data_IF_214658144933
#
_entry.id   IF_214658144933
#
_cell.length_a   1.000
_cell.length_b   1.000
_cell.length_c   1.000
_cell.angle_alpha   90.00
_cell.angle_beta   90.00
_cell.angle_gamma   90.00
#
_symmetry.space_group_name_H-M   'P 1'
#
loop_
_entity.id
_entity.type
_entity.pdbx_description
1 polymer ?
#
# COMPACT_ATOMS: atom_id res chain seq x y z
N UNK A 1 14.16 -4.41 -29.39
CA UNK A 1 13.31 -3.31 -28.83
C UNK A 1 13.94 -3.02 -27.28
N UNK A 2 15.05 -2.47 -26.70
CA UNK A 2 15.94 -2.70 -25.52
C UNK A 2 15.27 -1.73 -24.58
N UNK A 3 14.35 -1.79 -23.52
CA UNK A 3 14.05 -0.86 -22.33
C UNK A 3 14.78 -0.76 -21.27
N UNK A 4 15.68 0.53 -21.02
CA UNK A 4 16.23 0.63 -20.36
C UNK A 4 15.47 0.57 -18.57
N UNK A 5 16.61 0.23 -17.40
CA UNK A 5 16.44 0.40 -16.44
C UNK A 5 15.64 1.22 -15.01
N UNK A 6 15.27 2.23 -15.61
CA UNK A 6 14.61 3.60 -15.32
C UNK A 6 13.16 2.70 -14.48
N UNK A 7 12.59 1.02 -15.15
CA UNK A 7 11.58 0.49 -14.65
C UNK A 7 12.02 0.44 -12.95
N UNK A 8 12.99 0.56 -12.29
CA UNK A 8 12.95 -0.27 -11.35
C UNK A 8 12.65 0.09 -10.19
N UNK A 9 13.28 1.49 -9.75
CA UNK A 9 12.64 2.69 -9.19
C UNK A 9 10.94 3.35 -9.32
N UNK A 10 10.99 2.65 -10.88
CA UNK A 10 9.65 3.40 -11.72
C UNK A 10 8.76 2.37 -11.47
N UNK A 11 8.90 1.73 -11.60
CA UNK A 11 7.34 0.44 -11.81
C UNK A 11 6.93 -0.22 -10.36
N UNK A 12 7.99 0.22 -9.49
CA UNK A 12 7.52 -0.08 -7.79
C UNK A 12 6.58 0.97 -7.19
N UNK A 13 6.93 2.22 -7.62
CA UNK A 13 5.75 3.19 -7.62
C UNK A 13 4.19 2.86 -7.84
N UNK A 14 4.23 1.75 -8.95
CA UNK A 14 2.91 1.09 -9.82
C UNK A 14 2.63 0.79 -7.81
N UNK A 15 3.18 -0.49 -7.56
CA UNK A 15 2.66 -0.96 -6.66
C UNK A 15 2.59 -0.08 -5.15
N UNK A 16 3.54 1.13 -4.61
CA UNK A 16 3.26 1.55 -3.78
C UNK A 16 1.89 2.50 -3.26
N UNK A 17 0.79 2.37 -4.30
CA UNK A 17 -0.32 3.68 -4.09
C UNK A 17 -1.31 2.45 -4.33
N UNK A 18 -1.39 1.30 -4.68
CA UNK A 18 -2.52 0.21 -4.79
C UNK A 18 -2.84 -0.61 -3.30
N UNK A 19 -2.09 -0.27 -2.65
CA UNK A 19 -1.96 -1.33 -1.38
C UNK A 19 -1.04 -1.08 -0.60
N UNK A 20 -1.41 -1.11 1.17
CA UNK A 20 -0.18 -0.83 1.82
C UNK A 20 -0.17 -2.10 3.05
N UNK A 21 0.62 -2.64 3.69
CA UNK A 21 1.90 -3.27 4.61
C UNK A 21 2.03 -4.71 5.10
N UNK A 22 3.61 -4.50 5.48
CA UNK A 22 3.79 -6.01 6.03
C UNK A 22 4.64 -6.39 6.94
N UNK A 23 4.90 -7.10 7.66
CA UNK A 23 6.18 -7.83 8.67
C UNK A 23 5.51 -8.26 9.73
N UNK A 24 6.08 -9.65 10.71
CA UNK A 24 7.06 -10.34 10.55
C UNK A 24 8.30 -10.31 11.64
N UNK A 25 8.91 -11.25 12.57
CA UNK A 25 10.22 -11.10 13.03
C UNK A 25 10.24 -13.00 13.73
N UNK A 26 11.42 -13.78 13.38
CA UNK A 26 12.70 -13.27 14.12
C UNK A 26 13.76 -14.20 13.56
N UNK A 27 14.72 -13.99 13.66
CA UNK A 27 16.49 -13.97 13.39
C UNK A 27 17.43 -15.28 14.23
N UNK A 28 18.08 -15.83 13.87
CA UNK A 28 19.39 -16.20 14.62
C UNK A 28 20.80 -16.67 13.23
N UNK A 29 21.91 -16.40 14.01
CA UNK A 29 23.56 -15.96 13.86
C UNK A 29 24.49 -16.74 13.18
N UNK A 30 25.58 -16.37 12.31
CA UNK A 30 27.23 -16.27 12.05
C UNK A 30 27.67 -17.17 11.78
N UNK A 31 28.44 -18.18 11.21
CA UNK A 31 29.55 -18.36 10.94
C UNK A 31 30.89 -17.93 9.76
N UNK A 32 31.86 -17.62 10.00
CA UNK A 32 32.84 -16.91 9.55
C UNK A 32 33.84 -18.00 9.30
N UNK A 33 34.25 -18.26 7.64
CA UNK A 33 35.58 -18.58 7.96
C UNK A 33 36.04 -18.00 6.21
N UNK A 34 37.83 -17.56 6.04
CA UNK A 34 38.39 -17.27 5.12
C UNK A 34 39.71 -17.67 5.30
N UNK A 35 40.99 -18.07 4.83
CA UNK A 35 41.00 -18.07 3.30
C UNK A 35 41.81 -19.89 2.97
N UNK A 36 41.63 -19.81 1.28
CA UNK A 36 43.07 -20.83 0.87
C UNK A 36 43.73 -20.48 -0.25
N UNK A 37 44.79 -20.39 -0.04
CA UNK A 37 46.12 -19.71 -1.38
C UNK A 37 45.80 -20.05 -2.49
N UNK A 38 45.29 -19.62 -3.44
CA UNK A 38 46.11 -20.14 -4.96
C UNK A 38 46.85 -20.08 -5.27
N UNK A 39 47.70 -20.11 -5.93
CA UNK A 39 48.90 -19.17 -6.79
C UNK A 39 48.50 -18.91 -8.23
N UNK A 40 49.23 -18.36 -8.92
CA UNK A 40 48.48 -17.45 -9.81
C UNK A 40 49.02 -18.28 -11.45
N UNK A 41 47.48 -18.68 -12.10
CA UNK A 41 47.71 -18.93 -13.48
C UNK A 41 47.86 -17.37 -14.22
N UNK A 42 48.98 -17.77 -15.13
CA UNK A 42 49.71 -16.88 -16.03
C UNK A 42 48.19 -16.83 -17.21
N UNK A 43 46.85 -15.89 -16.90
CA UNK A 43 46.54 -15.58 -18.48
C UNK A 43 47.18 -14.57 -19.40
N UNK A 44 47.21 -14.94 -20.37
CA UNK A 44 47.27 -14.23 -21.63
C UNK A 44 46.25 -12.79 -21.65
N UNK A 45 46.93 -11.52 -22.41
CA UNK A 45 46.52 -9.83 -22.04
C UNK A 45 45.43 -10.83 -23.12
N UNK A 46 44.12 -11.06 -22.59
CA UNK A 46 42.70 -11.25 -23.66
C UNK A 46 41.83 -9.80 -23.88
N UNK A 47 41.80 -9.72 -24.54
CA UNK A 47 41.30 -8.21 -25.19
C UNK A 47 39.73 -7.84 -24.22
N UNK A 48 39.90 -7.16 -23.35
CA UNK A 48 39.04 -6.60 -22.51
C UNK A 48 37.85 -5.92 -23.09
N UNK A 49 36.73 -6.69 -23.68
CA UNK A 49 35.42 -6.15 -23.87
C UNK A 49 35.07 -5.16 -22.99
N UNK A 50 34.92 -3.94 -23.70
CA UNK A 50 34.49 -2.62 -22.92
C UNK A 50 33.06 -3.19 -22.38
N UNK A 51 33.04 -3.18 -21.27
CA UNK A 51 31.95 -3.39 -20.14
C UNK A 51 30.93 -2.18 -20.67
N UNK A 52 30.15 -2.65 -21.81
CA UNK A 52 29.12 -1.39 -22.32
C UNK A 52 28.26 -0.96 -21.12
N UNK A 53 28.79 -0.06 -20.17
CA UNK A 53 28.24 0.85 -19.37
C UNK A 53 26.93 1.41 -19.61
N UNK A 54 25.71 0.64 -18.54
CA UNK A 54 24.61 1.60 -18.90
C UNK A 54 24.21 2.88 -19.06
N UNK A 55 23.83 3.75 -20.22
CA UNK A 55 23.54 4.90 -20.45
C UNK A 55 23.58 5.46 -19.02
N UNK A 56 24.05 6.86 -18.34
CA UNK A 56 23.83 7.11 -17.14
C UNK A 56 22.27 8.01 -16.88
N UNK A 57 21.79 7.04 -16.11
CA UNK A 57 20.49 7.39 -16.06
C UNK A 57 20.27 9.36 -15.06
N UNK A 58 19.23 10.09 -15.93
CA UNK A 58 19.14 10.82 -15.57
C UNK A 58 19.07 12.03 -14.17
N UNK A 59 20.01 12.92 -13.83
CA UNK A 59 19.90 13.22 -12.35
C UNK A 59 18.36 13.50 -11.92
N UNK A 60 17.76 13.17 -10.94
CA UNK A 60 16.78 13.71 -10.26
C UNK A 60 16.71 15.08 -9.82
N UNK A 61 15.42 16.19 -10.17
CA UNK A 61 15.79 17.47 -10.04
C UNK A 61 15.88 17.70 -8.61
N UNK A 62 16.12 18.87 -8.27
CA UNK A 62 15.98 19.10 -6.91
C UNK A 62 14.56 19.54 -6.02
N UNK A 63 13.89 20.01 -7.12
CA UNK A 63 12.45 20.41 -6.67
C UNK A 63 11.85 20.12 -8.17
N UNK A 64 10.74 19.07 -7.40
CA UNK A 64 9.71 18.38 -7.83
C UNK A 64 8.42 18.68 -7.75
N UNK A 65 7.47 19.17 -8.38
CA UNK A 65 5.65 19.22 -8.25
C UNK A 65 5.21 17.59 -9.21
N UNK A 66 4.90 16.79 -8.60
CA UNK A 66 4.80 15.73 -9.06
C UNK A 66 3.27 15.05 -8.32
N UNK A 67 2.53 13.77 -9.57
CA UNK A 67 1.35 13.85 -8.71
C UNK A 67 1.26 12.23 -9.52
N UNK A 68 -0.05 11.96 -8.43
CA UNK A 68 -0.32 10.09 -9.06
C UNK A 68 -1.86 9.99 -9.06
N UNK A 69 -2.61 9.44 -9.57
CA UNK A 69 -3.89 9.00 -9.33
C UNK A 69 -4.13 7.42 -9.88
N UNK A 70 -4.83 6.18 -9.14
CA UNK A 70 -5.09 5.13 -8.89
C UNK A 70 -6.77 5.47 -8.79
N UNK A 71 -7.32 4.63 -9.74
CA UNK A 71 -8.88 4.30 -9.83
C UNK A 71 -8.62 2.68 -9.73
N UNK A 72 -9.73 2.47 -8.62
CA UNK A 72 -9.38 1.14 -8.50
C UNK A 72 -11.20 0.60 -8.53
N UNK A 73 -11.32 -0.90 -8.57
CA UNK A 73 -12.41 -1.37 -8.10
C UNK A 73 -12.12 -2.67 -7.41
N UNK A 74 -13.00 -2.86 -6.63
CA UNK A 74 -12.99 -4.43 -6.15
C UNK A 74 -14.01 -4.97 -5.35
N UNK A 75 -14.13 -6.47 -4.98
CA UNK A 75 -15.37 -7.09 -4.62
C UNK A 75 -14.56 -7.82 -3.23
N UNK A 76 -15.76 -8.16 -2.61
CA UNK A 76 -15.73 -8.96 -1.30
C UNK A 76 -14.56 -8.28 -0.18
N UNK A 77 -14.80 -6.86 0.10
CA UNK A 77 -16.12 -6.23 -0.17
C UNK A 77 -16.00 -5.58 -1.46
N UNK A 78 -17.24 -4.92 -1.77
CA UNK A 78 -17.64 -4.12 -3.08
C UNK A 78 -16.99 -3.01 -2.65
N UNK A 79 -16.18 -1.97 -3.35
CA UNK A 79 -15.96 -0.69 -3.72
C UNK A 79 -15.46 -0.10 -4.62
N UNK A 80 -15.65 1.04 -5.33
CA UNK A 80 -15.02 1.66 -6.05
C UNK A 80 -14.19 2.60 -5.50
N UNK A 81 -12.92 3.51 -5.60
CA UNK A 81 -12.19 4.05 -4.98
C UNK A 81 -11.21 4.97 -6.30
N UNK A 82 -11.04 6.24 -6.32
CA UNK A 82 -9.89 7.34 -6.83
C UNK A 82 -9.28 7.50 -5.95
N UNK A 83 -7.72 7.20 -5.27
CA UNK A 83 -7.08 7.56 -4.91
C UNK A 83 -6.35 9.07 -5.42
N UNK A 84 -5.38 10.20 -4.95
CA UNK A 84 -4.80 10.52 -5.76
C UNK A 84 -3.70 11.61 -4.67
N UNK A 85 -2.41 11.99 -5.30
CA UNK A 85 -1.81 12.47 -4.87
C UNK A 85 -1.02 13.65 -5.54
N UNK A 86 -0.88 14.76 -4.81
CA UNK A 86 -0.05 16.10 -5.66
C UNK A 86 0.91 16.39 -4.49
N UNK A 87 1.87 16.29 -4.82
CA UNK A 87 2.97 16.50 -3.89
C UNK A 87 4.54 17.22 -4.40
N UNK A 88 4.85 18.32 -3.70
CA UNK A 88 5.91 18.85 -3.57
C UNK A 88 6.79 17.90 -3.06
N UNK A 89 7.73 18.02 -3.28
CA UNK A 89 9.38 17.28 -3.11
C UNK A 89 10.33 17.93 -3.20
N UNK A 90 10.98 17.87 -1.86
CA UNK A 90 12.64 18.83 -2.15
C UNK A 90 13.87 17.20 -2.03
N UNK A 91 14.74 17.28 -2.73
CA UNK A 91 15.41 16.36 -3.12
C UNK A 91 16.72 16.94 -1.39
N UNK A 92 16.77 15.73 -0.60
CA UNK A 92 17.71 15.59 0.62
C UNK A 92 19.19 16.25 -0.10
N UNK A 93 19.58 15.52 -0.79
CA UNK A 93 20.87 15.23 -1.34
C UNK A 93 21.01 14.64 -2.64
N UNK A 94 22.34 15.27 -3.42
CA UNK A 94 23.03 14.75 -4.88
C UNK A 94 23.34 13.23 -4.35
N UNK A 95 22.84 11.81 -5.34
CA UNK A 95 23.66 10.60 -5.09
C UNK A 95 23.76 10.38 -6.46
N UNK A 96 24.58 9.24 -7.29
CA UNK A 96 24.47 8.28 -8.56
C UNK A 96 24.07 7.36 -7.59
N UNK A 97 24.37 6.52 -6.46
CA UNK A 97 24.12 5.26 -5.87
C UNK A 97 22.49 5.72 -6.47
N UNK A 98 22.45 3.79 -6.80
CA UNK A 98 21.03 3.41 -6.78
C UNK A 98 19.96 3.52 -5.82
N UNK A 99 20.85 2.59 -4.46
CA UNK A 99 20.14 2.69 -2.95
C UNK A 99 20.06 4.55 -2.58
N UNK A 100 20.32 5.24 -3.33
CA UNK A 100 20.00 6.67 -2.31
C UNK A 100 19.77 7.94 -3.44
N UNK A 101 19.91 7.70 -4.49
CA UNK A 101 19.69 8.44 -6.01
C UNK A 101 17.78 9.42 -5.50
N UNK A 102 16.89 8.43 -5.08
CA UNK A 102 15.83 9.22 -4.87
C UNK A 102 15.51 8.87 -3.73
N UNK A 103 15.28 10.02 -2.70
CA UNK A 103 15.60 10.72 -1.97
C UNK A 103 14.74 12.24 -1.92
N UNK A 104 14.01 12.50 -0.86
CA UNK A 104 13.87 13.48 -0.82
C UNK A 104 12.45 13.80 0.81
N UNK A 105 12.61 15.04 0.98
CA UNK A 105 11.58 15.35 2.36
C UNK A 105 10.46 16.00 1.00
N UNK A 106 9.05 16.06 1.31
CA UNK A 106 7.86 16.04 0.40
C UNK A 106 6.82 16.53 1.50
N UNK A 107 5.66 17.44 0.90
CA UNK A 107 4.51 17.87 1.40
C UNK A 107 3.49 17.25 -0.04
N UNK A 108 2.39 16.34 0.44
CA UNK A 108 1.73 16.11 -0.49
C UNK A 108 -0.29 16.33 0.13
N UNK A 109 -0.56 17.08 -0.53
CA UNK A 109 -2.24 16.42 -0.87
C UNK A 109 -2.63 15.31 -1.27
N UNK A 110 -3.80 14.72 0.13
CA UNK A 110 -4.29 13.27 -1.07
C UNK A 110 -5.54 12.94 -1.15
N UNK A 111 -6.18 13.07 -1.51
CA UNK A 111 -7.68 13.12 -1.35
C UNK A 111 -8.06 11.75 -2.18
N UNK A 112 -8.91 11.04 -1.47
CA UNK A 112 -9.74 9.87 -1.33
C UNK A 112 -11.08 9.76 -1.92
N UNK A 113 -11.83 9.58 -3.05
CA UNK A 113 -13.08 9.11 -3.39
C UNK A 113 -13.50 8.15 -3.42
N UNK A 114 -14.53 7.99 -2.64
CA UNK A 114 -15.98 7.23 -3.49
C UNK A 114 -17.18 7.49 -3.54
N UNK A 115 -18.09 6.60 -3.96
CA UNK A 115 -19.90 7.44 -3.74
C UNK A 115 -20.52 7.78 -2.66
N UNK A 116 -19.56 6.66 -1.50
CA UNK A 116 -19.86 6.57 -0.08
C UNK A 116 -19.12 7.13 1.04
N UNK A 117 -17.96 7.92 0.22
CA UNK A 117 -17.15 8.14 1.84
C UNK A 117 -15.74 9.24 0.76
N UNK A 118 -15.62 9.90 1.28
CA UNK A 118 -14.55 11.06 0.69
C UNK A 118 -13.40 10.74 1.98
N UNK A 119 -12.17 10.66 1.77
CA UNK A 119 -11.10 11.56 2.92
C UNK A 119 -10.17 12.43 1.99
N UNK A 120 -10.07 13.83 2.51
CA UNK A 120 -9.00 14.86 2.25
C UNK A 120 -8.51 15.41 2.95
N UNK A 121 -7.28 15.55 2.64
CA UNK A 121 -6.04 15.75 4.12
C UNK A 121 -4.39 15.77 3.39
N UNK A 122 -3.92 16.08 3.82
CA UNK A 122 -2.18 16.23 3.50
C UNK A 122 -1.57 15.63 4.34
N UNK A 123 -0.34 15.16 3.94
CA UNK A 123 1.14 14.48 4.70
C UNK A 123 2.45 15.30 4.23
N UNK A 124 3.01 14.84 5.28
CA UNK A 124 4.36 14.67 4.88
C UNK A 124 4.89 13.55 4.57
N UNK A 125 6.29 13.12 3.11
CA UNK A 125 6.96 12.16 3.07
C UNK A 125 8.46 12.67 3.56
N UNK A 126 8.94 11.67 3.90
CA UNK A 126 10.67 11.30 3.96
C UNK A 126 11.16 9.79 3.44
N UNK A 127 11.65 10.23 2.39
CA UNK A 127 12.40 9.53 1.73
C UNK A 127 14.03 9.21 1.66
N UNK A 128 14.86 9.35 3.13
CA UNK A 128 15.73 9.34 3.59
C UNK A 128 17.14 8.22 2.31
N UNK A 129 16.48 7.20 1.43
CA UNK A 129 17.21 6.32 0.57
C UNK A 129 15.73 5.79 -0.43
N UNK A 130 15.93 5.47 -1.47
CA UNK A 130 15.73 4.89 -2.52
C UNK A 130 14.43 3.71 -2.20
N UNK A 131 14.72 3.01 -1.14
CA UNK A 131 14.24 2.00 -0.93
C UNK A 131 13.16 2.25 0.55
N UNK A 132 13.00 3.06 1.07
CA UNK A 132 12.41 3.51 2.26
C UNK A 132 12.09 4.84 2.07
N UNK A 133 9.86 5.08 2.02
CA UNK A 133 9.40 5.70 2.17
C UNK A 133 8.96 6.04 3.74
N UNK A 134 8.58 7.16 4.19
CA UNK A 134 8.10 6.88 5.08
C UNK A 134 7.36 8.43 5.37
N UNK A 135 5.42 8.16 5.37
CA UNK A 135 4.71 9.16 5.29
C UNK A 135 4.15 9.22 6.76
N UNK A 136 3.74 10.81 7.30
CA UNK A 136 2.52 10.28 8.14
C UNK A 136 1.51 11.95 7.86
N UNK A 137 0.49 11.64 8.59
CA UNK A 137 -0.88 13.04 7.80
C UNK A 137 -2.03 12.93 8.94
N UNK A 138 -2.71 13.49 8.27
CA UNK A 138 -4.22 13.55 8.75
C UNK A 138 -5.46 14.06 7.48
N UNK A 139 -6.15 13.13 7.05
CA UNK A 139 -7.44 13.23 6.64
C UNK A 139 -8.72 13.54 7.22
N UNK A 140 -9.61 14.93 6.84
CA UNK A 140 -10.98 14.86 7.12
C UNK A 140 -11.59 13.70 6.33
N UNK A 141 -12.35 12.94 6.99
CA UNK A 141 -12.96 11.58 6.12
C UNK A 141 -14.33 11.63 6.90
N UNK A 142 -15.37 12.16 5.62
CA UNK A 142 -16.54 12.05 5.69
C UNK A 142 -17.49 10.54 4.88
N UNK A 143 -18.55 10.06 5.30
CA UNK A 143 -19.19 8.69 5.04
C UNK A 143 -20.73 9.55 4.51
N UNK A 144 -21.19 9.92 3.67
CA UNK A 144 -22.36 9.95 3.28
C UNK A 144 -23.45 9.39 3.73
N UNK A 145 -23.59 7.99 4.30
CA UNK A 145 -24.69 7.61 4.69
C UNK A 145 -25.30 6.17 3.39
N UNK A 146 -24.85 5.99 2.19
CA UNK A 146 -25.10 5.13 1.24
C UNK A 146 -24.27 4.35 1.25
N UNK A 147 -24.96 3.35 0.05
CA UNK A 147 -24.00 1.91 0.08
C UNK A 147 -23.53 0.91 1.55
N UNK A 148 -24.40 1.26 2.23
CA UNK A 148 -24.55 0.65 3.59
C UNK A 148 -22.83 0.79 4.32
N UNK A 149 -22.24 1.84 3.85
CA UNK A 149 -20.28 1.83 4.49
C UNK A 149 -20.08 2.55 5.90
N UNK A 150 -21.13 2.92 6.31
CA UNK A 150 -20.80 3.37 7.59
C UNK A 150 -21.64 2.57 8.61
N UNK A 151 -21.95 1.71 9.30
CA UNK A 151 -22.51 1.12 10.44
C UNK A 151 -21.88 1.06 11.86
N UNK A 152 -21.96 1.61 13.04
CA UNK A 152 -21.44 1.81 14.02
C UNK A 152 -21.88 1.06 15.08
N UNK A 153 -21.26 0.50 16.37
CA UNK A 153 -21.70 0.03 17.28
C UNK A 153 -20.57 -0.22 18.44
N UNK A 154 -21.53 -0.41 19.49
CA UNK A 154 -21.23 -0.17 20.97
C UNK A 154 -20.05 -0.81 21.15
N UNK A 155 -20.02 -2.23 20.64
CA UNK A 155 -18.72 -3.24 21.27
C UNK A 155 -18.14 -3.52 20.01
N UNK A 156 -17.11 -4.27 20.33
CA UNK A 156 -16.12 -4.69 18.84
C UNK A 156 -16.15 -5.85 18.44
N UNK A 157 -17.05 -6.92 19.32
CA UNK A 157 -17.70 -8.22 19.06
C UNK A 157 -19.20 -7.87 18.53
N UNK A 158 -19.35 -6.74 17.89
CA UNK A 158 -20.60 -6.82 17.13
C UNK A 158 -20.68 -7.73 15.74
N UNK A 159 -21.83 -7.90 15.33
CA UNK A 159 -21.86 -8.36 13.94
C UNK A 159 -21.97 -7.29 12.43
N UNK A 160 -20.98 -8.02 12.25
CA UNK A 160 -20.85 -6.47 11.19
C UNK A 160 -20.47 -7.54 9.34
N UNK A 161 -21.04 -8.39 9.92
CA UNK A 161 -21.30 -9.64 8.17
C UNK A 161 -22.07 -8.59 7.22
N UNK A 162 -22.01 -9.02 5.93
CA UNK A 162 -22.73 -8.21 4.96
C UNK A 162 -24.39 -8.68 5.38
N UNK A 163 -24.85 -9.57 5.50
CA UNK A 163 -25.98 -10.03 5.98
C UNK A 163 -26.94 -9.17 6.89
N UNK A 164 -25.77 -9.23 8.29
CA UNK A 164 -26.04 -8.01 9.05
C UNK A 164 -26.29 -6.80 9.37
N UNK A 165 -25.15 -6.26 8.13
CA UNK A 165 -25.27 -5.03 7.37
C UNK A 165 -26.34 -4.49 6.65
N UNK A 166 -26.71 -4.88 5.82
CA UNK A 166 -28.13 -5.08 4.76
C UNK A 166 -29.05 -5.57 5.58
N UNK A 167 -29.05 -6.09 6.85
CA UNK A 167 -30.63 -5.54 7.79
C UNK A 167 -30.75 -4.01 8.41
N UNK A 168 -29.23 -4.05 9.42
CA UNK A 168 -29.02 -2.50 9.49
C UNK A 168 -29.45 -1.27 8.62
N UNK A 169 -29.04 -1.45 7.70
CA UNK A 169 -28.95 -0.26 6.69
C UNK A 169 -30.79 -0.07 6.24
N UNK A 170 -31.36 -1.49 5.88
CA UNK A 170 -33.07 -1.43 5.97
C UNK A 170 -33.52 -1.15 7.03
N UNK A 171 -32.84 -1.02 8.27
CA UNK A 171 -33.42 -0.67 9.74
C UNK A 171 -32.78 0.99 10.18
N UNK A 172 -32.36 1.83 8.81
CA UNK A 172 -31.72 3.08 9.40
C UNK A 172 -30.30 3.19 9.98
N UNK A 173 -29.67 1.72 10.11
CA UNK A 173 -28.39 1.79 10.78
C UNK A 173 -27.44 2.67 9.88
N UNK A 174 -27.46 2.60 8.93
CA UNK A 174 -26.79 3.24 7.51
C UNK A 174 -27.13 5.07 8.00
N UNK A 175 -25.82 5.68 8.52
CA UNK A 175 -25.71 7.44 8.46
C UNK A 175 -24.75 8.01 8.48
N UNK A 176 -24.94 9.99 7.63
CA UNK A 176 -23.87 10.25 6.98
C UNK A 176 -23.20 10.30 8.19
N UNK A 177 -21.58 10.40 8.43
CA UNK A 177 -20.62 10.58 9.61
C UNK A 177 -19.99 11.41 9.04
N UNK A 178 -18.75 12.24 10.45
CA UNK A 178 -17.49 12.70 9.68
C UNK A 178 -16.67 12.76 10.84
N UNK A 179 -15.48 12.84 10.52
CA UNK A 179 -14.31 13.16 11.77
C UNK A 179 -13.10 13.24 10.68
N UNK A 180 -12.10 12.71 11.99
CA UNK A 180 -10.73 12.60 11.05
C UNK A 180 -9.84 11.48 11.69
N UNK A 181 -8.86 11.15 10.82
CA UNK A 181 -7.79 10.09 10.56
C UNK A 181 -6.70 10.66 10.59
N UNK A 182 -5.78 10.07 11.48
CA UNK A 182 -4.20 10.41 11.33
C UNK A 182 -3.47 9.11 11.11
N UNK A 183 -2.48 8.95 10.42
CA UNK A 183 -1.81 7.88 10.24
C UNK A 183 -0.44 8.03 10.31
N UNK A 184 0.24 6.61 9.98
CA UNK A 184 1.81 7.20 9.86
C UNK A 184 1.66 5.35 8.94
N UNK A 185 2.88 6.16 7.82
CA UNK A 185 2.59 4.76 7.21
C UNK A 185 4.88 4.79 6.54
N UNK A 186 4.78 3.63 6.43
CA UNK A 186 6.67 3.27 6.15
C UNK A 186 6.69 2.10 4.60
N UNK A 187 7.24 2.21 4.08
CA UNK A 187 7.29 1.80 2.68
C UNK A 187 8.53 1.43 2.66
N UNK A 188 8.93 -0.51 2.51
CA UNK A 188 10.09 -0.56 2.42
C UNK A 188 10.52 -1.30 0.83
N UNK A 189 11.32 -1.77 0.59
CA UNK A 189 11.77 -2.03 -0.90
C UNK A 189 12.94 -2.69 -1.03
N UNK A 190 12.80 -4.17 -1.59
CA UNK A 190 14.44 -4.35 -1.94
C UNK A 190 13.98 -5.50 -2.81
N UNK A 191 15.31 -5.45 -3.60
CA UNK A 191 15.31 -6.25 -5.12
C UNK A 191 16.60 -6.72 -5.20
N UNK A 192 16.61 -8.44 -5.62
CA UNK A 192 17.76 -9.21 -5.62
C UNK A 192 17.84 -9.67 -7.22
N UNK A 193 18.30 -8.87 -8.25
CA UNK A 193 17.94 -9.60 -9.56
C UNK A 193 16.52 -9.10 -10.04
N UNK A 194 15.93 -10.02 -10.98
CA UNK A 194 14.63 -9.32 -11.51
C UNK A 194 13.37 -10.03 -10.25
N UNK A 195 13.71 -10.36 -8.96
CA UNK A 195 12.81 -10.01 -7.42
C UNK A 195 12.82 -9.03 -7.08
N UNK A 196 11.23 -8.65 -6.76
CA UNK A 196 11.47 -7.83 -5.94
C UNK A 196 10.23 -7.95 -4.78
N UNK A 197 10.83 -7.66 -3.82
CA UNK A 197 9.92 -7.75 -2.24
C UNK A 197 9.52 -6.01 -1.81
N UNK A 198 8.20 -6.29 -1.61
CA UNK A 198 7.69 -4.67 -0.92
C UNK A 198 7.25 -5.17 0.20
N UNK A 199 7.32 -4.21 1.34
CA UNK A 199 6.35 -4.09 2.42
C UNK A 199 5.71 -2.69 2.76
N UNK A 200 4.65 -2.06 3.31
CA UNK A 200 3.97 -1.32 2.92
C UNK A 200 3.26 -0.39 4.37
N UNK A 201 3.78 -0.55 5.24
CA UNK A 201 3.30 -0.97 6.91
C UNK A 201 1.96 0.60 6.65
N UNK A 202 1.22 0.11 7.22
CA UNK A 202 0.10 1.23 7.69
C UNK A 202 -0.61 1.61 9.18
N UNK A 203 -0.33 2.22 9.90
CA UNK A 203 -1.20 2.71 11.11
C UNK A 203 -2.19 3.87 10.62
N UNK A 204 -3.70 3.47 11.25
CA UNK A 204 -4.66 4.48 11.78
C UNK A 204 -5.07 4.92 12.85
N UNK A 205 -5.04 6.27 13.19
CA UNK A 205 -6.13 6.17 13.83
C UNK A 205 -7.27 7.10 13.63
N UNK A 206 -8.49 7.04 14.24
CA UNK A 206 -9.88 7.39 13.61
C UNK A 206 -10.22 7.94 14.93
N UNK A 207 -11.03 9.42 14.88
CA UNK A 207 -12.00 9.93 15.63
C UNK A 207 -13.14 10.30 14.52
N UNK A 208 -14.39 9.61 14.60
CA UNK A 208 -15.34 10.18 13.77
C UNK A 208 -16.46 10.55 14.98
N UNK A 209 -17.79 10.73 14.66
CA UNK A 209 -18.86 11.72 15.09
C UNK A 209 -20.10 10.08 14.89
N UNK A 210 -19.93 9.15 15.80
CA UNK A 210 -20.41 8.07 16.14
C UNK A 210 -21.88 8.72 16.60
N UNK A 211 -22.79 7.48 16.62
CA UNK A 211 -24.35 7.55 17.00
C UNK A 211 -23.68 7.31 18.72
N UNK A 212 -24.51 7.88 19.58
CA UNK A 212 -24.06 7.73 20.89
C UNK A 212 -24.66 6.48 21.62
N UNK A 213 -23.31 6.51 22.34
CA UNK A 213 -22.80 5.15 23.34
C UNK A 213 -22.04 3.70 22.18
N UNK A 214 -21.69 4.11 20.36
CA UNK A 214 -21.01 3.23 20.05
C UNK A 214 -19.72 4.08 20.43
N UNK A 215 -18.63 2.95 20.06
CA UNK A 215 -17.40 2.41 20.01
C UNK A 215 -16.65 2.84 18.99
N UNK A 216 -17.32 1.22 18.18
CA UNK A 216 -16.64 1.12 16.92
C UNK A 216 -17.36 1.33 15.87
N UNK A 217 -16.82 1.54 14.54
CA UNK A 217 -17.48 1.57 13.20
C UNK A 217 -16.81 0.44 11.83
N UNK A 218 -17.88 0.00 11.74
CA UNK A 218 -17.30 -0.46 10.13
C UNK A 218 -16.02 0.44 8.99
N UNK A 219 -15.14 -0.37 8.78
CA UNK A 219 -14.17 0.68 8.24
C UNK A 219 -14.27 -0.49 6.50
N UNK A 220 -14.65 -0.01 5.45
CA UNK A 220 -14.95 -0.44 4.39
C UNK A 220 -13.86 -0.62 3.65
N UNK A 221 -12.83 0.06 3.58
CA UNK A 221 -11.64 -0.16 3.52
C UNK A 221 -10.87 -1.04 3.76
N UNK A 222 -10.66 -1.45 4.82
CA UNK A 222 -10.01 -2.32 5.39
C UNK A 222 -10.84 -3.87 5.69
N UNK A 223 -12.30 -3.92 5.76
CA UNK A 223 -13.14 -4.88 6.03
C UNK A 223 -13.26 -5.14 7.67
N UNK A 224 -13.18 -4.06 8.36
CA UNK A 224 -12.81 -3.82 9.81
C UNK A 224 -13.48 -3.12 10.95
N UNK A 225 -13.86 -3.92 11.47
CA UNK A 225 -14.28 -2.81 12.92
C UNK A 225 -13.20 -2.07 13.61
N UNK A 226 -13.30 -1.08 13.08
CA UNK A 226 -12.40 0.18 13.44
C UNK A 226 -12.82 0.65 14.95
N UNK A 227 -11.77 1.02 15.63
CA UNK A 227 -12.39 1.67 17.03
C UNK A 227 -11.80 2.95 16.77
N UNK A 228 -13.13 3.36 17.46
CA UNK A 228 -13.32 5.21 17.82
C UNK A 228 -12.64 5.63 18.43
N UNK A 229 -11.45 6.49 18.33
CA UNK A 229 -10.76 7.03 19.09
C UNK A 229 -9.35 5.83 19.40
N UNK A 230 -9.25 5.01 18.39
CA UNK A 230 -8.44 3.75 18.44
C UNK A 230 -7.40 4.18 17.12
N UNK A 231 -6.30 2.92 17.45
CA UNK A 231 -5.65 2.21 16.38
C UNK A 231 -5.95 1.34 15.75
N UNK A 232 -5.60 1.15 14.52
CA UNK A 232 -5.70 -0.03 14.30
C UNK A 232 -4.84 -0.25 12.46
N UNK A 233 -4.30 -1.13 12.62
CA UNK A 233 -2.69 -1.34 10.88
C UNK A 233 -3.63 -2.28 9.96
N UNK A 234 -2.97 -1.62 8.83
CA UNK A 234 -2.80 -2.36 7.62
C UNK A 234 -1.92 -3.23 7.80
N UNK A 235 -1.56 -3.87 6.62
CA UNK A 235 -0.82 -5.34 5.90
C UNK A 235 -1.17 -5.71 4.68
N UNK A 236 -0.32 -4.88 3.35
CA UNK A 236 0.07 -5.56 2.49
C UNK A 236 1.53 -6.22 1.83
N UNK A 237 1.91 -7.46 1.81
CA UNK A 237 3.43 -7.85 1.38
C UNK A 237 3.43 -8.59 0.10
N UNK A 238 4.53 -7.99 -0.09
CA UNK A 238 5.16 -8.50 -1.66
C UNK A 238 6.04 -9.39 -1.94
N UNK A 239 6.21 -10.42 -3.06
CA UNK A 239 6.90 -10.61 -3.13
C UNK A 239 6.57 -11.29 -5.08
N UNK A 240 7.36 -10.21 -5.67
CA UNK A 240 6.98 -10.14 -7.56
C UNK A 240 8.55 -10.65 -8.19
N UNK A 241 8.33 -11.01 -8.75
CA UNK A 241 8.95 -11.26 -10.73
C UNK A 241 8.87 -10.09 -11.49
N UNK A 242 9.90 -9.56 -11.72
CA UNK A 242 9.71 -8.11 -12.40
C UNK A 242 10.50 -8.60 -14.00
N UNK A 243 9.06 -8.37 -14.89
CA UNK A 243 9.83 -8.48 -16.34
C UNK A 243 10.15 -7.72 -16.68
N UNK A 244 11.40 -7.36 -18.38
CA UNK A 244 11.87 -6.45 -18.68
C UNK A 244 11.06 -5.92 -19.69
N UNK A 245 9.82 -6.16 -20.00
CA UNK A 245 8.56 -5.98 -20.41
C UNK A 245 7.26 -4.89 -19.76
N UNK A 246 7.55 -5.06 -18.04
CA UNK A 246 7.07 -4.16 -18.04
C UNK A 246 5.42 -4.89 -16.92
N UNK A 247 6.13 -6.18 -16.69
CA UNK A 247 5.35 -7.28 -15.62
C UNK A 247 5.40 -7.06 -14.36
N UNK A 248 4.99 -6.99 -13.79
CA UNK A 248 5.31 -7.52 -12.39
C UNK A 248 3.88 -8.62 -12.01
N UNK A 249 4.49 -9.69 -11.53
CA UNK A 249 3.59 -10.89 -10.77
C UNK A 249 4.02 -11.69 -9.67
N UNK A 250 3.37 -12.17 -9.14
CA UNK A 250 4.13 -12.68 -8.07
C UNK A 250 2.57 -12.58 -6.83
N UNK A 251 2.76 -13.07 -5.18
CA UNK A 251 1.90 -13.14 -4.29
C UNK A 251 2.10 -11.70 -3.16
N UNK A 252 1.26 -11.78 -2.68
CA UNK A 252 0.67 -10.41 -1.81
C UNK A 252 0.01 -11.19 0.11
N UNK A 253 0.43 -11.59 0.29
CA UNK A 253 -0.07 -11.30 2.06
C UNK A 253 -0.70 -9.84 2.25
N UNK A 254 -1.88 -9.87 2.89
CA UNK A 254 -1.49 -9.28 3.59
C UNK A 254 -3.07 -9.49 5.39
N UNK A 255 -2.24 -8.61 6.15
CA UNK A 255 -2.71 -8.99 7.38
C UNK A 255 -3.69 -7.30 7.78
N UNK A 256 -4.83 -7.30 8.23
CA UNK A 256 -5.49 -6.11 9.21
C UNK A 256 -5.06 -6.39 10.33
N UNK A 257 -5.33 -5.70 11.79
CA UNK A 257 -5.43 -5.62 13.17
C UNK A 257 -5.95 -4.29 13.67
N UNK A 258 -6.86 -4.53 14.31
CA UNK A 258 -7.73 -3.33 15.74
C UNK A 258 -7.11 -3.22 16.33
N UNK A 259 -6.60 -2.49 17.41
CA UNK A 259 -6.38 -2.63 18.97
C UNK A 259 -7.52 -1.88 19.41
N UNK A 260 -8.29 -2.75 20.73
CA UNK A 260 -8.95 -2.58 21.09
C UNK A 260 -8.95 -2.38 22.56
N UNK A 261 -9.56 -1.34 23.41
CA UNK A 261 -9.55 -1.52 25.16
C UNK A 261 -10.43 -2.60 25.53
N UNK A 262 -9.88 -3.39 26.71
CA UNK A 262 -10.91 -4.10 27.00
C UNK A 262 -12.31 -3.52 27.46
N UNK A 263 -12.40 -2.43 27.77
CA UNK A 263 -14.03 -2.24 27.75
C UNK A 263 -14.95 -1.82 26.47
N UNK A 264 -14.54 -2.29 25.84
CA UNK A 264 -15.61 -2.31 24.37
C UNK A 264 -15.02 -3.43 23.48
N UNK A 265 -14.28 -4.57 24.01
CA UNK A 265 -14.18 -5.86 23.37
C UNK A 265 -15.86 -6.89 22.97
N UNK A 266 -16.21 -6.22 24.25
CA UNK A 266 -17.72 -6.96 24.24
C UNK A 266 -17.25 -8.51 24.70
N UNK A 267 -17.94 -9.59 23.91
CA UNK A 267 -17.78 -10.60 24.11
C UNK A 267 -16.03 -11.27 23.62
N UNK A 268 -15.84 -12.70 23.58
CA UNK A 268 -14.78 -13.46 22.84
C UNK A 268 -14.86 -13.06 21.51
N UNK A 269 -16.00 -13.14 21.13
CA UNK A 269 -16.32 -12.85 19.63
C UNK A 269 -15.55 -11.72 18.83
N UNK A 270 -15.15 -10.64 19.75
CA UNK A 270 -13.92 -9.33 19.10
C UNK A 270 -12.97 -10.32 19.14
N UNK A 271 -12.24 -11.29 19.61
CA UNK A 271 -11.00 -11.78 19.12
C UNK A 271 -11.03 -12.88 18.05
N UNK A 272 -12.45 -13.43 17.04
CA UNK A 272 -12.09 -13.81 15.83
C UNK A 272 -12.27 -12.68 14.96
N UNK A 273 -12.66 -11.29 15.37
CA UNK A 273 -12.78 -10.17 14.49
C UNK A 273 -11.13 -9.67 13.58
N UNK A 274 -9.93 -10.00 14.64
CA UNK A 274 -8.97 -9.57 14.49
C UNK A 274 -7.76 -10.37 14.83
N UNK A 275 -6.81 -10.68 14.08
CA UNK A 275 -6.12 -10.23 12.90
C UNK A 275 -6.71 -10.80 11.98
N UNK A 276 -7.14 -10.09 10.94
CA UNK A 276 -7.62 -10.73 9.49
C UNK A 276 -6.81 -10.99 8.65
N UNK A 277 -6.82 -11.87 7.70
CA UNK A 277 -5.32 -12.51 6.74
C UNK A 277 -6.09 -13.28 5.42
N UNK A 278 -4.88 -12.25 4.70
CA UNK A 278 -5.30 -12.66 3.08
C UNK A 278 -3.62 -13.17 2.28
N UNK A 279 -4.24 -13.81 1.36
CA UNK A 279 -3.30 -14.37 0.48
C UNK A 279 -3.53 -14.79 -0.76
N UNK A 280 -2.75 -14.34 -1.49
CA UNK A 280 -2.99 -14.78 -3.16
C UNK A 280 -2.35 -13.63 -4.18
N UNK A 281 -3.04 -14.06 -5.70
CA UNK A 281 -1.87 -13.61 -6.39
C UNK A 281 -1.63 -12.17 -6.86
N UNK A 282 -1.09 -11.39 -6.97
CA UNK A 282 -1.00 -10.07 -7.74
C UNK A 282 -0.12 -10.19 -9.42
N UNK A 283 -0.31 -8.99 -10.00
CA UNK A 283 -0.50 -8.85 -10.91
C UNK A 283 -0.18 -7.04 -11.50
N UNK A 284 0.91 -6.73 -12.23
CA UNK A 284 0.80 -5.29 -12.58
C UNK A 284 1.54 -5.33 -14.01
N UNK A 285 0.81 -4.56 -14.68
CA UNK A 285 1.53 -4.40 -16.31
C UNK A 285 1.69 -2.71 -16.58
N UNK A 286 3.25 -2.26 -16.69
CA UNK A 286 2.89 -0.90 -17.21
C UNK A 286 3.26 -0.55 -18.47
N UNK A 287 2.59 0.35 -19.35
CA UNK A 287 2.78 0.02 -20.36
C UNK A 287 3.98 0.61 -20.69
N UNK A 288 4.53 2.23 -20.18
CA UNK A 288 5.76 2.60 -20.48
C UNK A 288 6.26 3.34 -19.30
N UNK A 289 7.53 3.64 -19.28
CA UNK A 289 8.43 4.41 -18.37
C UNK A 289 9.24 5.63 -18.92
N UNK A 290 8.75 6.46 -18.90
CA UNK A 290 9.34 7.47 -19.64
C UNK A 290 9.78 9.08 -18.05
N UNK A 291 11.05 8.77 -17.92
CA UNK A 291 11.21 9.65 -16.45
C UNK A 291 11.34 11.27 -17.00
N UNK A 292 10.21 11.56 -16.73
CA UNK A 292 10.59 12.91 -17.14
C UNK A 292 8.99 13.52 -17.71
N UNK A 293 7.71 12.59 -17.87
CA UNK A 293 6.67 12.86 -18.75
C UNK A 293 5.70 13.34 -17.47
N UNK A 294 5.10 14.29 -17.79
CA UNK A 294 3.65 14.75 -17.38
C UNK A 294 2.60 13.51 -16.98
N UNK A 295 2.63 12.75 -17.80
CA UNK A 295 2.19 11.59 -17.51
C UNK A 295 2.83 10.13 -18.02
N UNK A 296 3.02 9.26 -16.99
CA UNK A 296 3.76 8.18 -17.19
C UNK A 296 3.55 7.51 -16.33
N UNK A 297 4.03 6.03 -16.79
CA UNK A 297 4.00 4.83 -16.14
C UNK A 297 1.87 4.61 -15.73
N UNK A 298 1.13 4.75 -16.64
CA UNK A 298 0.18 4.12 -16.48
C UNK A 298 0.21 2.71 -16.84
N UNK A 299 0.16 2.26 -15.73
CA UNK A 299 -0.30 0.66 -15.27
C UNK A 299 -1.63 0.22 -14.68
N UNK A 300 -1.71 -1.00 -15.27
CA UNK A 300 -3.29 -2.02 -14.76
C UNK A 300 -2.39 -2.84 -13.46
N UNK A 301 -3.43 -2.65 -12.46
CA UNK A 301 -2.91 -3.58 -11.31
C UNK A 301 -4.34 -4.57 -11.56
N UNK A 302 -3.86 -5.94 -11.25
CA UNK A 302 -5.02 -7.15 -10.57
C UNK A 302 -4.66 -7.52 -9.79
N UNK A 303 -5.26 -7.96 -8.75
CA UNK A 303 -5.27 -9.03 -7.28
C UNK A 303 -6.51 -9.90 -6.84
N UNK A 304 -5.84 -10.83 -6.57
CA UNK A 304 -6.95 -11.94 -5.61
C UNK A 304 -6.21 -12.45 -4.91
N UNK A 305 -7.02 -12.13 -3.74
CA UNK A 305 -6.76 -12.67 -2.19
C UNK A 305 -7.57 -13.54 -1.55
N UNK A 306 -7.52 -14.63 -1.09
CA UNK A 306 -8.49 -15.31 -0.10
C UNK A 306 -7.99 -15.36 0.79
N UNK A 307 -9.41 -14.73 1.87
CA UNK A 307 -9.26 -14.83 3.59
C UNK A 307 -9.28 -16.04 3.92
N UNK A 308 -7.63 -16.37 4.73
CA UNK A 308 -7.21 -17.15 5.92
C UNK A 308 -7.83 -17.05 7.19
N UNK A 309 -7.82 -15.95 7.12
CA UNK A 309 -8.56 -15.72 8.46
C UNK A 309 -9.30 -14.66 8.09
N UNK A 310 -10.82 -14.56 8.88
CA UNK A 310 -11.43 -13.23 8.90
C UNK A 310 -12.94 -13.97 8.95
N UNK A 311 -13.48 -13.72 10.29
CA UNK A 311 -14.77 -14.59 10.82
C UNK A 311 -15.90 -14.42 9.67
N UNK A 312 -16.31 -13.14 8.64
CA UNK A 312 -17.30 -13.47 7.84
C UNK A 312 -17.09 -13.47 6.50
N UNK A 313 -15.68 -13.92 6.44
CA UNK A 313 -15.45 -13.87 4.78
C UNK A 313 -14.90 -15.51 4.62
N UNK A 314 -14.87 -16.35 5.90
CA UNK A 314 -14.18 -17.65 5.68
C UNK A 314 -15.35 -18.66 6.15
N UNK A 315 -16.43 -18.13 5.44
CA UNK A 315 -17.77 -19.23 5.73
C UNK A 315 -18.70 -19.15 6.38
N UNK A 316 -18.81 -18.35 7.34
CA UNK A 316 -20.05 -17.85 8.24
C UNK A 316 -21.25 -17.39 7.60
N UNK A 317 -20.55 -16.03 6.55
CA UNK A 317 -21.74 -14.82 6.17
C UNK A 317 -21.43 -15.26 4.15
N UNK A 318 -19.86 -15.12 3.85
CA UNK A 318 -19.29 -15.24 2.98
C UNK A 318 -18.44 -16.39 2.52
N UNK A 319 -18.39 -17.64 0.95
CA UNK A 319 -18.05 -18.41 1.12
C UNK A 319 -16.69 -18.52 1.11
N UNK A 320 -15.77 -18.95 1.40
CA UNK A 320 -14.21 -18.62 1.36
C UNK A 320 -13.73 -18.84 0.04
N UNK A 321 -14.59 -19.74 -0.88
CA UNK A 321 -13.87 -20.00 -2.25
C UNK A 321 -13.78 -18.01 -3.40
N UNK A 322 -14.70 -17.67 -2.58
CA UNK A 322 -15.06 -16.12 -3.01
C UNK A 322 -14.00 -15.32 -2.71
N UNK A 323 -12.82 -14.71 -3.39
CA UNK A 323 -11.57 -13.86 -3.28
C UNK A 323 -11.88 -12.82 -3.01
N UNK A 324 -11.23 -11.81 -2.12
CA UNK A 324 -11.02 -10.30 -2.27
C UNK A 324 -10.56 -10.09 -3.55
N UNK A 325 -11.17 -9.39 -4.62
CA UNK A 325 -10.17 -9.26 -6.06
C UNK A 325 -10.28 -7.74 -6.10
N UNK A 326 -9.26 -6.97 -6.98
CA UNK A 326 -8.90 -5.70 -6.72
C UNK A 326 -8.39 -5.78 -8.57
N UNK A 327 -9.08 -4.60 -9.51
CA UNK A 327 -8.87 -4.32 -10.70
C UNK A 327 -8.37 -2.88 -10.37
N UNK A 328 -7.32 -1.77 -10.72
CA UNK A 328 -7.09 -1.09 -10.69
C UNK A 328 -6.37 -0.18 -12.13
N UNK A 329 -6.12 0.90 -12.48
CA UNK A 329 -5.57 1.50 -12.87
C UNK A 329 -5.33 2.90 -12.31
N UNK A 330 -3.39 2.77 -12.59
CA UNK A 330 -2.30 3.52 -12.18
C UNK A 330 -1.84 4.54 -13.06
N UNK A 331 -1.53 5.79 -12.93
CA UNK A 331 -0.68 6.78 -13.48
C UNK A 331 0.11 7.71 -12.40
N UNK A 332 1.19 8.14 -13.21
CA UNK A 332 2.03 9.43 -12.30
C UNK A 332 2.43 10.67 -13.16
N UNK A 333 3.12 11.64 -12.69
CA UNK A 333 3.48 12.78 -13.17
C UNK A 333 4.48 13.67 -13.28
N UNK A 334 5.01 14.34 -13.67
CA UNK A 334 5.98 15.49 -13.01
C UNK A 334 5.03 16.38 -13.85
N UNK A 335 4.98 17.80 -13.03
CA UNK A 335 3.87 18.69 -13.41
C UNK A 335 5.35 19.92 -13.29
N UNK A 336 6.26 19.71 -12.57
CA UNK A 336 7.27 20.97 -12.42
C UNK A 336 8.55 19.85 -12.03
N UNK A 337 9.79 20.60 -12.69
CA UNK A 337 11.32 20.21 -12.48
C UNK A 337 11.95 21.59 -11.99
N UNK A 338 12.50 22.12 -10.68
CA UNK A 338 13.65 22.83 -11.13
C UNK A 338 14.85 22.29 -10.35
N UNK A 339 16.09 22.97 -10.48
CA UNK A 339 17.46 22.98 -9.69
C UNK A 339 17.17 23.87 -8.55
#
# INVERSE_FOLDING_TARGET
>A
MKLSQPVFAASVTALLIATSSAHADEVEESGKEEPAKAEPAKEEPGKMEAVKGEPPQPAIPVHRIQYDATLGVRVNPLGLELQSNLAYRHRLYASDSRALRDNYFGVALSPTLNPSVFRIGGHIEFRPLTMLNLQAGVHHVGYIGSFDNLQSYPVASADFSDTARDEGDKKGKSYPTHGFEAFGRAIALAKVGPIVIRDDLLFTFSKLELMPGDTVYYNPRFDVLAPNEGWFLHNDSDVVYMSDFGLLAGARASVTHAFYDDKIMGTSASEDNVPMFRLGPILAYTIFDTPGAAFNKPTFIASAQWWLQHRFRTGEDVHQGIPYAIVAFRFEGDLFRGD
#
